data_IF_068888161578
#
_entry.id   IF_068888161578
#
_cell.length_a   1.000
_cell.length_b   1.000
_cell.length_c   1.000
_cell.angle_alpha   90.00
_cell.angle_beta   90.00
_cell.angle_gamma   90.00
#
_symmetry.space_group_name_H-M   'P 1'
#
loop_
_entity.id
_entity.type
_entity.pdbx_description
1 polymer ?
#
# COMPACT_ATOMS: atom_id res chain seq x y z
N UNK A 1 0.34 -2.10 -15.06
CA UNK A 1 1.93 -2.64 -15.66
C UNK A 1 2.91 -2.33 -14.47
N UNK A 2 3.36 -2.85 -14.18
CA UNK A 2 4.56 -2.90 -12.63
C UNK A 2 5.72 -2.73 -13.58
N UNK A 3 5.86 -1.46 -12.53
CA UNK A 3 7.23 -0.79 -13.35
C UNK A 3 8.51 -1.11 -12.00
N UNK A 4 9.37 -2.39 -12.47
CA UNK A 4 10.29 -2.96 -11.77
C UNK A 4 11.70 -2.05 -11.40
N UNK A 5 11.74 -1.59 -12.84
CA UNK A 5 13.14 -0.73 -12.62
C UNK A 5 12.69 0.87 -12.44
N UNK A 6 11.21 0.93 -11.66
CA UNK A 6 11.54 2.25 -10.99
C UNK A 6 12.83 3.25 -10.79
N UNK A 7 13.51 3.93 -10.67
CA UNK A 7 14.16 4.68 -9.93
C UNK A 7 13.40 4.50 -8.40
N UNK A 8 15.31 4.70 -7.55
CA UNK A 8 14.87 4.53 -6.04
C UNK A 8 15.42 5.84 -5.51
N UNK A 9 15.90 6.59 -6.39
CA UNK A 9 16.50 8.62 -6.20
C UNK A 9 16.15 9.50 -7.16
N UNK A 10 15.97 10.48 -7.26
CA UNK A 10 16.67 11.21 -8.38
C UNK A 10 18.30 11.45 -8.55
N UNK A 11 18.63 11.65 -7.47
CA UNK A 11 20.37 12.02 -7.19
C UNK A 11 21.17 10.59 -8.19
N UNK A 12 21.54 11.28 -9.18
CA UNK A 12 22.45 9.94 -10.22
C UNK A 12 23.83 10.44 -9.69
N UNK A 13 23.96 11.62 -9.50
CA UNK A 13 25.53 11.85 -9.28
C UNK A 13 26.49 12.02 -8.26
N UNK A 14 25.42 11.53 -7.52
CA UNK A 14 25.85 12.19 -6.04
C UNK A 14 25.26 11.15 -5.05
N UNK A 15 25.48 11.03 -3.51
CA UNK A 15 25.08 10.56 -2.50
C UNK A 15 23.93 11.60 -1.77
N UNK A 16 22.59 11.67 -2.00
CA UNK A 16 21.84 12.37 -1.03
C UNK A 16 21.26 11.74 0.21
N UNK A 17 21.86 11.88 1.42
CA UNK A 17 20.35 11.17 2.46
C UNK A 17 19.09 11.82 2.76
N UNK A 18 18.79 11.58 2.35
CA UNK A 18 17.12 11.98 2.76
C UNK A 18 16.35 10.88 3.70
N UNK A 19 15.65 11.62 5.07
CA UNK A 19 15.50 11.31 5.81
C UNK A 19 13.88 10.47 5.64
N UNK A 20 13.72 9.25 5.91
CA UNK A 20 12.44 8.57 6.03
C UNK A 20 11.73 8.21 6.66
N UNK A 21 12.06 8.77 8.04
CA UNK A 21 11.09 8.04 9.36
C UNK A 21 10.23 8.47 9.28
N UNK A 22 9.74 9.54 8.75
CA UNK A 22 8.12 9.66 8.65
C UNK A 22 7.92 10.09 7.40
N UNK A 23 7.72 8.58 6.35
CA UNK A 23 7.69 8.82 4.86
C UNK A 23 5.99 9.30 4.52
N UNK A 24 5.03 9.08 5.66
CA UNK A 24 4.10 9.71 5.00
C UNK A 24 3.37 11.09 5.51
N UNK A 25 2.99 12.08 5.15
CA UNK A 25 2.50 13.16 5.36
C UNK A 25 1.45 13.01 6.14
N UNK A 26 1.26 13.40 7.78
CA UNK A 26 0.60 13.65 8.64
C UNK A 26 -0.59 14.17 8.79
N UNK A 27 -0.83 14.89 8.49
CA UNK A 27 -1.97 15.88 7.89
C UNK A 27 -2.84 15.30 6.62
N UNK A 28 -2.27 14.78 5.83
CA UNK A 28 -2.86 14.13 4.85
C UNK A 28 -3.66 13.01 4.97
N UNK A 29 -2.69 12.08 5.71
CA UNK A 29 -2.93 11.01 6.59
C UNK A 29 -4.76 11.40 7.73
N UNK A 30 -4.73 12.08 8.80
CA UNK A 30 -5.41 12.45 9.05
C UNK A 30 -6.72 12.78 8.36
N UNK A 31 -6.40 13.56 6.85
CA UNK A 31 -7.30 14.10 6.21
C UNK A 31 -8.66 12.67 5.56
N UNK A 32 -7.70 11.67 5.39
CA UNK A 32 -7.58 10.62 4.35
C UNK A 32 -8.43 9.62 5.64
N UNK A 33 -7.92 9.35 6.56
CA UNK A 33 -8.51 9.26 7.42
C UNK A 33 -10.30 9.69 7.67
N UNK A 34 -10.30 10.96 7.72
CA UNK A 34 -11.45 11.07 8.30
C UNK A 34 -12.02 10.73 7.07
N UNK A 35 -12.47 11.06 5.68
CA UNK A 35 -13.07 10.83 4.50
C UNK A 35 -12.93 9.51 4.42
N UNK A 36 -12.17 8.94 4.52
CA UNK A 36 -12.42 6.83 4.37
C UNK A 36 -13.62 6.75 5.83
N UNK A 37 -13.86 7.42 6.56
CA UNK A 37 -14.87 6.75 7.65
C UNK A 37 -15.94 7.35 7.03
N UNK A 38 -16.30 8.42 6.45
CA UNK A 38 -17.44 9.26 6.31
C UNK A 38 -17.96 8.54 5.12
N UNK A 39 -17.18 8.04 4.03
CA UNK A 39 -17.68 7.36 3.04
C UNK A 39 -17.55 6.06 3.04
N UNK A 40 -17.02 5.56 3.76
CA UNK A 40 -17.18 3.52 3.96
C UNK A 40 -17.55 3.27 5.15
N UNK A 41 -18.69 4.17 5.84
CA UNK A 41 -19.01 4.27 6.95
C UNK A 41 -18.67 3.16 7.86
N UNK A 42 -17.12 3.41 8.40
CA UNK A 42 -15.54 2.85 9.27
C UNK A 42 -16.60 3.57 10.81
N UNK A 43 -16.28 2.66 12.03
CA UNK A 43 -16.31 2.67 13.02
C UNK A 43 -15.05 4.11 13.65
N UNK A 44 -15.63 4.44 14.62
CA UNK A 44 -14.15 5.09 15.15
C UNK A 44 -13.18 4.39 15.35
N UNK A 45 -13.37 3.04 15.74
CA UNK A 45 -12.61 2.58 16.80
C UNK A 45 -11.94 1.37 15.90
N UNK A 46 -12.41 1.42 14.14
CA UNK A 46 -11.58 0.16 13.29
C UNK A 46 -10.24 1.13 12.90
N UNK A 47 -9.78 0.11 13.06
CA UNK A 47 -7.67 0.59 12.67
C UNK A 47 -8.00 0.52 11.05
N UNK A 48 -7.54 2.18 10.72
CA UNK A 48 -7.02 2.48 9.52
C UNK A 48 -5.71 2.55 8.77
N UNK A 49 -4.31 2.55 9.88
CA UNK A 49 -3.19 2.63 9.78
C UNK A 49 -2.50 0.81 9.37
N UNK A 50 -2.07 1.03 8.69
CA UNK A 50 -1.40 -0.31 8.81
C UNK A 50 0.34 -0.30 7.83
N UNK A 51 1.14 -1.09 8.52
CA UNK A 51 2.49 -1.13 7.93
C UNK A 51 2.55 -2.14 6.78
N UNK A 52 2.79 -1.23 5.78
CA UNK A 52 2.69 -1.75 4.12
C UNK A 52 4.67 -2.45 3.72
N UNK A 53 4.82 -3.61 4.15
CA UNK A 53 5.95 -4.15 3.19
C UNK A 53 6.10 -3.96 1.82
N UNK A 54 7.27 -3.72 1.51
CA UNK A 54 7.74 -4.02 -0.04
C UNK A 54 8.52 -4.80 -0.59
N UNK A 55 7.49 -5.79 -1.40
CA UNK A 55 8.17 -6.93 -2.13
C UNK A 55 8.75 -6.34 -3.27
N UNK A 56 9.88 -7.46 -3.82
CA UNK A 56 10.73 -7.34 -4.96
C UNK A 56 9.41 -7.56 -5.96
N UNK A 57 8.83 -8.52 -6.23
CA UNK A 57 8.21 -8.98 -7.32
C UNK A 57 9.29 -9.90 -8.01
N UNK A 58 8.68 -10.29 -9.54
CA UNK A 58 7.39 -10.25 -9.77
C UNK A 58 6.35 -11.69 -9.31
N UNK A 59 6.98 -12.23 -8.63
CA UNK A 59 6.05 -13.34 -7.78
C UNK A 59 5.70 -13.38 -6.57
N UNK A 60 4.49 -13.42 -6.80
CA UNK A 60 3.84 -13.56 -5.12
C UNK A 60 4.62 -14.20 -4.21
N UNK A 61 4.64 -13.76 -2.69
CA UNK A 61 5.55 -14.50 -2.10
C UNK A 61 4.81 -15.55 -1.69
N UNK A 62 6.11 -16.83 -0.80
CA UNK A 62 5.94 -17.61 -0.19
C UNK A 62 5.09 -17.93 1.23
N UNK A 63 4.46 -19.01 1.73
CA UNK A 63 4.20 -18.53 2.71
C UNK A 63 5.03 -18.34 4.30
N UNK A 64 6.06 -19.00 3.40
CA UNK A 64 7.65 -18.64 4.94
C UNK A 64 7.84 -17.14 5.18
N UNK A 65 7.75 -16.44 4.02
CA UNK A 65 8.23 -15.05 3.73
C UNK A 65 6.87 -14.33 3.99
N UNK A 66 5.79 -14.72 3.80
CA UNK A 66 4.40 -13.92 4.49
C UNK A 66 4.58 -14.30 6.36
N UNK A 67 4.68 -15.32 6.95
CA UNK A 67 5.09 -15.66 8.43
C UNK A 67 6.27 -14.67 8.26
N UNK A 68 7.34 -14.51 7.79
CA UNK A 68 7.97 -13.67 8.32
C UNK A 68 7.66 -12.10 8.03
N UNK A 69 7.22 -11.94 7.32
CA UNK A 69 6.82 -10.76 7.42
C UNK A 69 5.77 -10.40 8.53
N UNK A 70 4.63 -11.18 9.05
CA UNK A 70 3.75 -10.68 9.90
C UNK A 70 4.57 -10.82 11.19
N UNK A 71 5.46 -11.67 11.14
CA UNK A 71 6.18 -11.71 12.55
C UNK A 71 6.93 -10.30 12.89
N UNK A 72 7.61 -9.44 11.92
CA UNK A 72 7.99 -8.19 11.33
C UNK A 72 7.33 -6.68 11.66
N UNK A 73 6.26 -7.36 11.79
CA UNK A 73 4.44 -6.23 11.92
C UNK A 73 4.00 -5.88 10.72
N UNK A 74 4.44 -6.72 9.15
CA UNK A 74 3.94 -6.30 8.15
C UNK A 74 2.65 -6.51 8.16
N UNK A 75 1.44 -5.38 7.88
CA UNK A 75 0.36 -6.05 7.90
C UNK A 75 -0.58 -6.25 6.06
N UNK A 76 0.47 -5.54 5.46
CA UNK A 76 -0.25 -5.66 3.64
C UNK A 76 1.27 -5.43 3.22
N UNK A 77 1.57 -6.75 1.86
CA UNK A 77 2.59 -6.61 0.90
C UNK A 77 2.07 -6.18 -0.31
N UNK A 78 3.23 -5.46 -0.98
CA UNK A 78 2.83 -4.72 -2.60
C UNK A 78 4.29 -4.58 -3.02
N UNK A 79 4.14 -4.09 -4.66
CA UNK A 79 5.68 -3.46 -4.54
C UNK A 79 5.90 -2.21 -5.40
N UNK A 80 5.50 -1.32 -4.99
CA UNK A 80 5.05 0.22 -5.55
C UNK A 80 5.00 0.89 -4.91
N UNK A 81 4.54 1.62 -3.93
CA UNK A 81 4.39 2.56 -2.92
C UNK A 81 5.15 2.95 -2.21
N UNK A 82 6.51 1.96 -0.88
CA UNK A 82 7.45 2.39 -0.41
C UNK A 82 8.10 3.41 -1.72
N UNK A 83 8.63 2.94 -2.46
CA UNK A 83 9.79 3.68 -3.55
C UNK A 83 8.82 4.54 -4.04
N UNK A 84 7.79 5.18 -4.43
CA UNK A 84 6.76 6.45 -4.36
C UNK A 84 7.16 7.40 -2.94
N UNK A 85 6.80 6.98 -1.98
CA UNK A 85 6.98 7.75 -1.06
C UNK A 85 8.26 7.97 -0.32
N UNK A 86 9.31 7.14 -0.78
CA UNK A 86 10.85 7.82 -0.39
C UNK A 86 11.18 8.82 -1.96
N UNK A 87 10.92 8.96 -3.18
CA UNK A 87 11.25 10.15 -3.80
C UNK A 87 9.93 11.27 -3.97
N UNK A 88 8.76 11.23 -3.10
CA UNK A 88 8.48 12.00 -2.86
C UNK A 88 8.79 12.59 -1.71
N UNK A 89 9.44 11.89 -0.83
CA UNK A 89 10.43 13.09 0.42
C UNK A 89 11.54 13.80 -0.52
N UNK A 90 12.26 12.76 -1.31
CA UNK A 90 13.61 13.57 -1.58
C UNK A 90 13.09 15.17 -2.13
N UNK A 91 11.58 14.97 -3.13
CA UNK A 91 11.00 16.20 -3.44
C UNK A 91 10.31 17.31 -2.45
N UNK A 92 10.76 17.01 -1.19
CA UNK A 92 9.75 17.61 0.39
C UNK A 92 8.29 17.46 0.11
N UNK A 93 7.52 16.57 -1.02
CA UNK A 93 6.31 16.51 -1.38
C UNK A 93 5.49 15.76 -0.28
N UNK A 94 4.37 16.43 -0.02
CA UNK A 94 3.14 15.54 1.21
C UNK A 94 2.83 13.98 0.33
N UNK A 95 3.16 13.41 1.35
CA UNK A 95 2.61 12.12 0.51
C UNK A 95 1.76 11.35 1.40
N UNK A 96 0.84 10.57 1.06
CA UNK A 96 0.01 9.66 1.93
C UNK A 96 -0.65 8.46 0.91
N UNK A 97 -1.28 7.49 1.02
CA UNK A 97 -1.69 6.57 0.71
C UNK A 97 -2.90 5.66 1.23
N UNK A 98 -3.73 5.17 -0.12
CA UNK A 98 -4.91 5.04 0.45
C UNK A 98 -4.73 3.08 -0.50
N UNK A 99 -4.42 1.92 0.17
CA UNK A 99 -4.50 0.71 -0.24
C UNK A 99 -5.85 -0.04 -0.13
N UNK A 100 -5.69 -0.77 -0.98
CA UNK A 100 -7.06 -1.77 -1.40
C UNK A 100 -6.51 -3.29 -1.23
N UNK A 101 -6.63 -3.79 0.05
CA UNK A 101 -6.58 -5.39 -0.68
C UNK A 101 -7.68 -5.66 -1.61
N UNK A 102 -6.39 -6.53 -2.28
CA UNK A 102 -6.92 -7.15 -3.27
C UNK A 102 -7.42 -8.67 -3.34
N UNK A 103 -6.48 -9.36 -2.41
CA UNK A 103 -6.51 -10.91 -2.19
C UNK A 103 -5.76 -11.03 -1.15
N UNK A 104 -5.87 -12.53 -0.79
CA UNK A 104 -5.20 -12.36 0.44
C UNK A 104 -4.06 -13.17 0.24
N UNK A 105 -2.81 -13.04 1.34
CA UNK A 105 -1.54 -13.23 0.94
C UNK A 105 -1.28 -14.49 0.93
N UNK A 106 -0.07 -15.38 0.30
CA UNK A 106 -0.41 -17.14 0.39
C UNK A 106 -0.17 -17.74 2.06
N UNK A 107 -0.52 -18.79 2.17
CA UNK A 107 -1.38 -19.27 2.90
C UNK A 107 -2.32 -18.50 4.04
N UNK A 108 -2.90 -17.47 4.09
CA UNK A 108 -3.96 -16.51 4.94
C UNK A 108 -5.26 -16.81 4.31
N UNK A 109 -5.04 -17.02 3.01
CA UNK A 109 -6.76 -17.47 2.75
C UNK A 109 -7.98 -17.84 3.69
N UNK A 110 -8.79 -17.57 4.48
CA UNK A 110 -9.57 -18.00 5.03
C UNK A 110 -10.29 -19.64 4.53
N UNK A 111 -9.71 -20.73 5.44
CA UNK A 111 -10.16 -22.09 5.05
C UNK A 111 -9.76 -22.48 4.14
N UNK A 112 -9.08 -22.04 3.50
CA UNK A 112 -7.28 -22.83 2.34
C UNK A 112 -6.27 -22.08 2.20
N UNK A 113 -5.76 -22.25 3.35
CA UNK A 113 -4.34 -22.40 3.21
C UNK A 113 -3.09 -23.14 1.99
N UNK A 114 -3.86 -23.56 1.27
CA UNK A 114 -3.48 -23.56 -0.29
C UNK A 114 -3.54 -23.40 -1.27
N UNK A 115 -5.06 -22.12 -1.03
CA UNK A 115 -4.92 -21.74 -2.36
C UNK A 115 -3.55 -20.80 -2.94
N UNK A 116 -3.67 -21.28 -4.34
CA UNK A 116 -3.38 -20.35 -5.71
C UNK A 116 -3.69 -19.14 -5.85
N UNK A 117 -2.51 -18.25 -5.62
CA UNK A 117 -2.70 -16.83 -5.83
C UNK A 117 -2.87 -16.49 -7.15
N UNK A 118 -3.74 -16.20 -7.87
CA UNK A 118 -4.19 -15.94 -9.77
C UNK A 118 -4.17 -14.19 -9.99
N UNK A 119 -3.20 -14.08 -10.68
CA UNK A 119 -2.88 -12.28 -10.92
C UNK A 119 -4.30 -12.06 -11.99
N UNK A 120 -4.79 -12.88 -12.84
CA UNK A 120 -6.38 -12.58 -13.55
C UNK A 120 -7.37 -12.26 -12.49
N UNK A 121 -7.43 -13.20 -11.43
CA UNK A 121 -8.59 -13.30 -10.49
C UNK A 121 -8.61 -11.81 -9.89
N UNK A 122 -7.10 -11.31 -9.55
CA UNK A 122 -7.46 -9.98 -8.87
C UNK A 122 -7.79 -8.65 -9.46
N UNK A 123 -7.08 -8.87 -11.23
CA UNK A 123 -7.29 -7.79 -11.70
C UNK A 123 -8.98 -7.41 -12.28
N UNK A 124 -9.42 -8.86 -12.73
CA UNK A 124 -10.79 -8.74 -12.64
C UNK A 124 -11.86 -8.09 -11.79
N UNK A 125 -11.62 -7.80 -10.66
CA UNK A 125 -12.35 -7.18 -9.72
C UNK A 125 -12.01 -5.77 -9.58
N UNK A 126 -10.97 -4.98 -10.28
CA UNK A 126 -10.23 -3.81 -9.81
C UNK A 126 -11.30 -2.85 -9.84
N UNK A 127 -11.74 -2.41 -10.60
CA UNK A 127 -12.79 -1.74 -11.15
C UNK A 127 -13.89 -1.57 -9.57
N UNK A 128 -14.37 -2.54 -9.26
CA UNK A 128 -15.30 -2.53 -8.43
C UNK A 128 -14.79 -2.12 -7.38
N UNK A 129 -13.55 -2.58 -7.15
CA UNK A 129 -13.08 -2.01 -5.90
C UNK A 129 -12.32 -0.63 -5.75
N UNK A 130 -12.54 0.07 -7.27
CA UNK A 130 -11.34 1.26 -6.87
C UNK A 130 -12.71 2.19 -6.38
N UNK A 131 -14.15 1.83 -7.03
CA UNK A 131 -15.36 2.83 -6.64
C UNK A 131 -15.04 3.52 -5.63
N UNK A 132 -15.29 2.82 -4.28
CA UNK A 132 -15.06 3.40 -2.76
C UNK A 132 -13.61 4.74 -2.87
N UNK A 133 -12.78 4.04 -3.16
CA UNK A 133 -11.48 5.00 -3.35
C UNK A 133 -11.32 6.13 -4.18
N UNK A 134 -12.40 6.12 -5.04
CA UNK A 134 -12.85 7.23 -6.02
C UNK A 134 -13.79 8.56 -5.26
N UNK A 135 -14.77 7.37 -4.72
CA UNK A 135 -15.51 8.41 -3.76
C UNK A 135 -14.80 9.17 -2.68
N UNK A 136 -13.66 8.69 -2.08
CA UNK A 136 -12.99 9.32 -1.15
C UNK A 136 -12.40 10.32 -2.17
N UNK A 137 -11.69 9.95 -3.42
CA UNK A 137 -10.95 10.81 -3.49
C UNK A 137 -11.64 12.33 -4.09
N UNK A 138 -12.77 11.97 -4.26
CA UNK A 138 -13.70 13.31 -4.62
C UNK A 138 -14.01 14.15 -3.47
N UNK A 139 -14.32 13.55 -2.56
CA UNK A 139 -14.79 14.02 -1.44
C UNK A 139 -13.43 14.68 -0.57
N UNK A 140 -12.30 14.39 -0.93
CA UNK A 140 -10.92 15.23 -0.19
C UNK A 140 -10.85 16.01 -1.36
N UNK A 141 -11.14 16.06 -2.04
CA UNK A 141 -11.02 17.74 -3.45
C UNK A 141 -12.05 18.52 -2.91
N UNK A 142 -12.98 18.54 -2.64
CA UNK A 142 -14.23 19.08 -2.23
C UNK A 142 -13.71 20.15 -0.81
#
# INVERSE_FOLDING_TARGET
>A
MCIRDSASTFHDDSAVFTSVTEPFDSSLNSRLSSVLRSVQDFSEDEQLFYTYWLAQGPHFETKAEIDAIDTLGGHMVGMTMPREAKLARELNMPYAAVCISSNWAAGREPGDAGADLDHHSVSSQANRRLMPVWACLVELLS
#
